data_IF_767364118728
#
_entry.id   IF_767364118728
#
_cell.length_a   1.000
_cell.length_b   1.000
_cell.length_c   1.000
_cell.angle_alpha   90.00
_cell.angle_beta   90.00
_cell.angle_gamma   90.00
#
_symmetry.space_group_name_H-M   'P 1'
#
loop_
_entity.id
_entity.type
_entity.pdbx_description
1 polymer ?
#
# COMPACT_ATOMS: atom_id res chain seq x y z
N UNK A 1 17.00 -27.44 22.55
CA UNK A 1 18.26 -26.57 22.46
C UNK A 1 17.18 -25.14 21.87
N UNK A 2 16.98 -23.91 22.91
CA UNK A 2 16.86 -22.85 22.66
C UNK A 2 17.36 -21.96 22.14
N UNK A 3 17.13 -22.28 20.76
CA UNK A 3 17.74 -20.43 19.79
C UNK A 3 16.89 -19.59 20.08
N UNK A 4 16.82 -19.30 21.26
CA UNK A 4 16.25 -17.68 21.54
C UNK A 4 16.98 -17.00 20.44
N UNK A 5 17.21 -16.68 19.45
CA UNK A 5 17.84 -15.52 18.20
C UNK A 5 17.01 -14.42 18.92
N UNK A 6 17.77 -13.27 18.86
CA UNK A 6 17.73 -12.03 19.67
C UNK A 6 16.46 -11.46 17.89
N UNK A 7 15.35 -11.98 17.79
CA UNK A 7 14.62 -10.90 16.71
C UNK A 7 14.27 -10.07 17.28
N UNK A 8 15.14 -8.48 16.52
CA UNK A 8 14.85 -7.48 16.27
C UNK A 8 14.08 -7.55 15.36
N UNK A 9 12.57 -7.31 15.37
CA UNK A 9 11.29 -6.82 14.24
C UNK A 9 11.48 -5.85 13.45
N UNK A 10 12.81 -4.80 13.49
CA UNK A 10 13.17 -3.55 12.98
C UNK A 10 13.95 -4.14 11.89
N UNK A 11 14.76 -5.23 12.10
CA UNK A 11 15.74 -5.06 10.97
C UNK A 11 16.02 -6.94 10.73
N UNK A 12 15.21 -7.11 9.57
CA UNK A 12 15.70 -8.59 9.37
C UNK A 12 16.42 -8.87 7.79
N UNK A 13 17.52 -9.26 8.25
CA UNK A 13 18.65 -9.80 7.57
C UNK A 13 18.93 -11.59 7.22
N UNK A 14 18.19 -11.92 6.28
CA UNK A 14 17.98 -13.40 6.01
C UNK A 14 20.28 -14.13 6.49
N UNK A 15 20.17 -14.91 6.84
CA UNK A 15 21.62 -15.15 7.36
C UNK A 15 21.93 -16.10 5.86
N UNK A 16 23.13 -16.25 5.83
CA UNK A 16 23.61 -16.99 4.70
C UNK A 16 23.26 -18.45 4.82
N UNK A 17 23.13 -19.03 5.88
CA UNK A 17 22.86 -20.38 5.91
C UNK A 17 21.14 -20.53 5.89
N UNK A 18 20.67 -19.70 5.52
CA UNK A 18 18.59 -19.68 5.40
C UNK A 18 18.04 -19.41 3.90
N UNK A 19 19.58 -18.66 3.19
CA UNK A 19 18.93 -18.46 1.70
C UNK A 19 18.22 -19.37 1.25
N UNK A 20 18.87 -20.84 0.81
CA UNK A 20 18.41 -21.79 0.12
C UNK A 20 17.05 -22.15 1.07
N UNK A 21 16.61 -22.20 2.01
CA UNK A 21 15.28 -22.15 2.30
C UNK A 21 14.46 -21.22 2.26
N UNK A 22 14.81 -20.22 2.65
CA UNK A 22 14.23 -18.69 1.82
C UNK A 22 13.36 -18.82 0.53
N UNK A 23 14.37 -19.46 -0.59
CA UNK A 23 14.34 -19.16 -1.98
C UNK A 23 13.04 -20.63 -2.22
N UNK A 24 13.40 -21.93 -1.61
CA UNK A 24 12.55 -22.58 -1.57
C UNK A 24 11.02 -22.38 -0.46
N UNK A 25 10.51 -21.48 0.41
CA UNK A 25 9.46 -20.98 0.91
C UNK A 25 9.04 -19.84 -0.52
N UNK A 26 9.59 -18.75 -1.11
CA UNK A 26 9.26 -18.31 -2.12
C UNK A 26 8.61 -18.92 -3.10
N UNK A 27 9.44 -20.09 -3.63
CA UNK A 27 8.61 -20.79 -4.76
C UNK A 27 7.56 -21.41 -4.75
N UNK A 28 7.36 -21.99 -3.02
CA UNK A 28 6.45 -22.89 -2.44
C UNK A 28 4.87 -21.53 -2.60
N UNK A 29 5.20 -20.27 -2.13
CA UNK A 29 4.39 -19.57 -1.44
C UNK A 29 3.71 -19.24 -2.83
N UNK A 30 4.26 -18.88 -3.97
CA UNK A 30 4.02 -18.21 -5.14
C UNK A 30 2.96 -19.00 -5.86
N UNK A 31 2.94 -20.51 -5.52
CA UNK A 31 1.73 -21.73 -5.93
C UNK A 31 0.32 -21.05 -5.21
N UNK A 32 -0.70 -21.29 -5.91
CA UNK A 32 -1.78 -21.07 -5.41
C UNK A 32 -2.26 -22.58 -4.66
N UNK A 33 -1.00 -22.34 -3.55
CA UNK A 33 -1.81 -23.69 -2.60
C UNK A 33 -2.54 -23.35 -1.50
N UNK A 34 -3.11 -23.92 -0.98
CA UNK A 34 -4.15 -23.76 0.32
C UNK A 34 -2.71 -24.03 1.20
N UNK A 35 -2.61 -22.88 2.15
CA UNK A 35 -1.28 -22.25 3.25
C UNK A 35 -1.72 -22.84 4.45
N UNK A 36 -1.25 -24.04 5.09
CA UNK A 36 -1.60 -24.26 6.81
C UNK A 36 -0.30 -24.26 7.13
N UNK A 37 -0.47 -23.60 8.61
CA UNK A 37 0.72 -23.11 9.49
C UNK A 37 0.86 -24.15 10.38
N UNK A 38 1.40 -25.50 10.56
CA UNK A 38 1.57 -26.39 11.51
C UNK A 38 2.40 -25.84 13.12
N UNK A 39 1.58 -25.97 14.05
CA UNK A 39 2.53 -25.21 15.46
C UNK A 39 3.52 -26.74 16.16
N UNK A 40 4.10 -26.12 16.70
CA UNK A 40 5.55 -27.22 17.43
C UNK A 40 4.11 -28.16 18.07
N UNK A 41 3.17 -28.04 18.32
CA UNK A 41 1.54 -29.64 19.01
C UNK A 41 1.06 -29.95 17.83
N UNK A 42 1.52 -29.88 16.80
CA UNK A 42 0.65 -30.49 15.48
C UNK A 42 -0.52 -29.85 15.01
N UNK A 43 -0.87 -28.66 15.54
CA UNK A 43 -2.39 -28.01 15.57
C UNK A 43 -1.89 -26.79 14.20
N UNK A 44 -3.14 -27.44 12.72
CA UNK A 44 -2.96 -26.76 11.91
C UNK A 44 -3.89 -25.38 11.79
N UNK A 45 -3.08 -24.14 11.52
CA UNK A 45 -3.96 -23.01 11.51
C UNK A 45 -4.13 -22.46 10.50
N UNK A 46 -5.09 -22.18 9.75
CA UNK A 46 -4.99 -21.82 8.11
C UNK A 46 -4.68 -20.29 8.27
N UNK A 47 -3.93 -19.90 7.24
CA UNK A 47 -2.99 -18.56 7.19
C UNK A 47 -4.49 -17.73 6.36
N UNK A 48 -4.90 -16.41 6.97
CA UNK A 48 -6.03 -15.52 6.37
C UNK A 48 -4.99 -15.12 4.93
N UNK A 49 -5.57 -14.74 4.08
CA UNK A 49 -5.04 -14.38 2.80
C UNK A 49 -4.55 -12.62 2.42
N UNK A 50 -4.79 -12.10 3.75
CA UNK A 50 -3.94 -10.70 3.87
C UNK A 50 -2.48 -10.71 4.75
N UNK A 51 -2.31 -12.50 5.39
CA UNK A 51 -1.11 -12.68 6.00
C UNK A 51 -0.44 -13.15 5.07
N UNK A 52 -0.99 -14.18 4.01
CA UNK A 52 -0.11 -14.76 2.89
C UNK A 52 0.29 -13.99 2.20
N UNK A 53 -0.75 -12.76 1.59
CA UNK A 53 0.15 -11.42 0.46
C UNK A 53 1.36 -10.79 1.50
N UNK A 54 1.34 -10.46 2.54
CA UNK A 54 2.15 -10.01 3.53
C UNK A 54 3.54 -10.95 3.32
N UNK A 55 3.49 -12.09 3.67
CA UNK A 55 4.69 -13.28 3.74
C UNK A 55 5.18 -13.75 2.24
N UNK A 56 4.33 -13.60 1.03
CA UNK A 56 4.42 -13.47 -0.28
C UNK A 56 5.67 -11.86 -0.48
N UNK A 57 5.32 -11.40 -0.04
CA UNK A 57 5.88 -9.75 -0.28
C UNK A 57 7.45 -9.74 0.25
N UNK A 58 7.16 -10.14 1.28
CA UNK A 58 8.59 -10.07 2.36
C UNK A 58 9.47 -11.14 1.80
N UNK A 59 9.00 -12.38 2.14
CA UNK A 59 9.77 -13.66 1.14
C UNK A 59 10.35 -13.59 -0.04
N UNK A 60 9.60 -12.41 -0.94
CA UNK A 60 9.96 -12.52 -2.43
C UNK A 60 11.46 -11.38 -2.12
N UNK A 61 10.86 -10.21 -1.56
CA UNK A 61 12.16 -9.62 -0.89
C UNK A 61 13.58 -10.32 -0.61
N UNK A 62 13.08 -11.17 0.95
CA UNK A 62 14.45 -11.47 1.30
C UNK A 62 15.26 -12.87 0.29
N UNK A 63 14.45 -13.33 -0.54
CA UNK A 63 14.98 -14.49 -1.45
C UNK A 63 15.80 -13.68 -2.39
N UNK A 64 15.63 -12.06 -2.51
CA UNK A 64 16.33 -11.31 -3.62
C UNK A 64 17.43 -10.27 -2.85
N UNK A 65 17.61 -10.23 -1.74
CA UNK A 65 18.69 -10.59 -0.83
C UNK A 65 17.98 -9.23 -0.36
N UNK A 66 17.26 -8.77 -0.58
CA UNK A 66 17.06 -7.31 0.34
C UNK A 66 16.69 -7.30 2.03
N UNK A 67 17.22 -6.27 2.40
CA UNK A 67 16.58 -5.95 3.72
C UNK A 67 15.32 -5.75 3.94
N UNK A 68 14.89 -5.78 5.35
CA UNK A 68 13.53 -5.81 5.61
C UNK A 68 13.00 -4.71 6.92
N UNK A 69 12.40 -4.00 6.91
CA UNK A 69 12.30 -3.16 7.99
C UNK A 69 11.20 -3.14 8.42
N UNK A 70 10.53 -3.89 9.22
CA UNK A 70 9.05 -3.77 9.94
C UNK A 70 9.23 -2.60 10.84
N UNK A 71 7.78 -1.53 10.55
CA UNK A 71 7.48 -0.54 11.58
C UNK A 71 6.11 -0.94 12.00
N UNK A 72 5.98 -1.06 13.24
CA UNK A 72 4.34 -1.30 13.57
C UNK A 72 4.44 0.41 14.09
N UNK A 73 3.49 0.86 13.26
CA UNK A 73 2.66 2.24 13.41
C UNK A 73 2.02 2.47 14.31
N UNK A 74 2.04 3.72 15.22
CA UNK A 74 0.93 3.39 16.19
C UNK A 74 -0.58 3.70 15.66
N UNK A 75 -1.18 3.11 15.92
CA UNK A 75 -2.89 2.92 15.25
C UNK A 75 -3.58 4.37 15.12
N UNK A 76 -2.89 5.30 16.16
CA UNK A 76 -3.28 6.40 16.46
C UNK A 76 -2.46 7.98 16.11
N UNK A 77 -2.27 8.56 15.15
CA UNK A 77 -1.70 9.56 14.48
C UNK A 77 -2.04 10.90 14.96
N UNK A 78 -0.99 11.36 15.16
CA UNK A 78 -1.40 13.03 15.80
C UNK A 78 -1.69 13.53 14.48
N UNK A 79 -2.28 15.23 14.29
CA UNK A 79 -2.42 15.70 13.35
C UNK A 79 -1.30 16.17 12.52
N UNK A 80 -0.34 16.19 13.30
CA UNK A 80 1.35 16.49 12.19
C UNK A 80 1.40 15.15 11.30
N UNK A 81 1.45 13.69 11.83
CA UNK A 81 1.56 12.68 10.75
C UNK A 81 0.50 12.40 9.96
N UNK A 82 -0.53 12.89 11.09
CA UNK A 82 -1.92 12.59 9.71
C UNK A 82 -1.98 13.61 8.44
N UNK A 83 -1.14 14.94 8.59
CA UNK A 83 -1.56 15.89 7.42
C UNK A 83 -0.68 15.61 6.78
N UNK A 84 0.63 15.17 7.01
CA UNK A 84 1.80 14.82 6.34
C UNK A 84 1.40 13.06 5.27
N UNK A 85 0.56 12.50 5.88
CA UNK A 85 0.07 11.24 5.36
C UNK A 85 -0.63 12.01 4.26
N UNK A 86 -1.72 12.46 4.51
CA UNK A 86 -2.85 13.19 3.30
C UNK A 86 -2.08 14.33 2.46
N UNK A 87 -0.55 14.30 2.42
CA UNK A 87 -0.27 15.77 1.95
C UNK A 87 -0.75 17.18 2.02
N UNK A 88 -1.06 17.39 3.07
CA UNK A 88 -2.29 18.91 3.04
C UNK A 88 -1.86 19.31 4.67
N UNK A 89 -1.86 20.59 4.96
CA UNK A 89 -1.71 21.31 5.86
C UNK A 89 -2.54 20.97 6.55
N UNK A 90 -1.87 21.21 8.17
CA UNK A 90 -2.32 21.06 9.63
C UNK A 90 -3.61 21.51 9.41
N UNK A 91 -4.29 22.71 8.87
CA UNK A 91 -5.00 23.99 9.49
C UNK A 91 -6.29 22.95 8.20
N UNK A 92 -5.55 22.22 7.26
CA UNK A 92 -6.57 21.61 6.24
C UNK A 92 -7.21 20.63 6.55
N UNK A 93 -6.35 19.60 7.39
CA UNK A 93 -6.96 18.37 8.06
C UNK A 93 -7.67 18.87 9.43
N UNK A 94 -7.59 19.72 10.10
CA UNK A 94 -8.27 20.08 10.93
C UNK A 94 -9.89 20.78 10.93
N UNK A 95 -9.96 21.46 9.61
CA UNK A 95 -11.05 21.72 8.72
C UNK A 95 -12.10 20.39 8.40
N UNK A 96 -11.17 19.43 7.86
CA UNK A 96 -11.68 17.97 7.56
C UNK A 96 -12.22 16.81 8.50
N UNK A 97 -11.70 17.40 9.85
CA UNK A 97 -12.43 16.54 10.76
C UNK A 97 -13.50 17.61 11.68
N UNK A 98 -13.49 18.65 11.45
CA UNK A 98 -14.53 19.61 12.14
C UNK A 98 -15.87 19.55 11.11
N UNK A 99 -15.60 19.07 9.98
CA UNK A 99 -17.21 19.12 8.87
C UNK A 99 -17.18 17.14 9.04
N UNK A 100 -16.98 16.30 10.00
CA UNK A 100 -16.78 14.97 10.05
C UNK A 100 -16.60 14.40 8.43
N UNK A 101 -15.66 14.39 7.85
CA UNK A 101 -15.26 14.04 6.54
C UNK A 101 -14.10 13.23 7.20
N UNK A 102 -13.25 12.88 8.17
CA UNK A 102 -12.96 12.02 8.87
C UNK A 102 -13.35 11.82 9.94
N UNK A 103 -13.35 10.48 10.42
CA UNK A 103 -14.03 10.10 11.58
C UNK A 103 -12.47 10.73 12.93
N UNK A 104 -13.08 11.21 13.73
CA UNK A 104 -12.24 11.33 14.97
C UNK A 104 -12.60 10.96 16.57
N UNK A 105 -11.93 10.37 17.45
CA UNK A 105 -12.30 10.27 18.51
C UNK A 105 -12.99 11.05 19.63
N UNK A 106 -11.73 12.05 19.39
CA UNK A 106 -12.19 13.15 20.23
C UNK A 106 -11.95 14.17 19.77
N UNK A 107 -12.53 15.54 19.82
CA UNK A 107 -11.53 17.05 19.37
C UNK A 107 -10.77 17.56 20.47
N UNK A 108 -11.06 17.60 22.12
CA UNK A 108 -9.70 17.55 22.61
C UNK A 108 -8.21 17.89 22.35
N UNK A 109 -7.69 18.61 22.80
CA UNK A 109 -6.24 18.54 23.01
C UNK A 109 -5.44 17.73 23.08
N UNK A 110 -5.54 16.41 23.11
CA UNK A 110 -4.64 15.43 22.96
C UNK A 110 -5.48 14.57 21.74
N UNK A 111 -5.48 14.96 20.44
CA UNK A 111 -5.94 14.84 19.04
C UNK A 111 -5.21 13.70 18.63
N UNK A 112 -5.91 12.94 18.91
CA UNK A 112 -5.84 11.36 18.19
C UNK A 112 -6.24 10.76 17.28
N UNK A 113 -5.77 10.42 15.71
CA UNK A 113 -6.76 10.11 14.15
C UNK A 113 -6.52 8.94 14.05
N UNK A 114 -7.61 8.01 14.07
CA UNK A 114 -6.98 6.63 13.43
C UNK A 114 -6.63 6.76 12.57
N UNK A 115 -5.47 5.93 12.03
CA UNK A 115 -4.59 5.47 10.90
C UNK A 115 -5.27 4.89 9.72
N UNK A 116 -6.36 3.91 10.04
CA UNK A 116 -7.39 3.22 9.41
C UNK A 116 -8.40 4.55 8.32
N UNK A 117 -9.21 5.00 9.60
CA UNK A 117 -10.23 6.12 9.05
C UNK A 117 -9.41 7.19 7.77
N UNK A 118 -8.39 7.45 8.24
CA UNK A 118 -7.61 8.69 7.31
C UNK A 118 -6.95 7.66 5.64
N UNK A 119 -6.32 6.69 5.98
CA UNK A 119 -6.77 6.09 5.06
C UNK A 119 -7.90 5.45 4.12
N UNK A 120 -8.99 5.11 4.58
CA UNK A 120 -10.48 4.96 3.83
C UNK A 120 -10.65 6.75 3.18
N UNK A 121 -10.58 7.59 4.13
CA UNK A 121 -11.02 8.67 4.07
C UNK A 121 -9.55 8.89 2.21
N UNK A 122 -8.72 8.95 2.54
CA UNK A 122 -7.78 8.76 1.50
C UNK A 122 -8.04 8.09 -0.40
N UNK A 123 -8.37 7.03 0.32
CA UNK A 123 -8.92 6.13 -0.96
C UNK A 123 -10.06 6.53 -1.73
N UNK A 124 -11.32 6.91 -0.74
CA UNK A 124 -12.46 7.37 -1.50
C UNK A 124 -12.23 9.11 -2.45
N UNK A 125 -11.40 9.88 -1.68
CA UNK A 125 -10.06 10.94 -2.57
C UNK A 125 -9.54 10.94 -3.59
N UNK A 126 -8.67 9.63 -3.51
CA UNK A 126 -8.25 9.40 -4.69
C UNK A 126 -9.01 8.46 -5.83
N UNK A 127 -9.91 7.69 -6.04
CA UNK A 127 -11.38 7.34 -6.29
C UNK A 127 -12.23 8.26 -6.80
N UNK A 128 -12.36 9.87 -6.26
CA UNK A 128 -13.04 11.13 -6.67
C UNK A 128 -11.98 11.49 -7.56
N UNK A 129 -10.81 11.55 -6.98
CA UNK A 129 -9.79 12.48 -8.63
C UNK A 129 -9.54 11.52 -9.53
N UNK A 130 -9.35 10.40 -9.77
CA UNK A 130 -9.87 9.24 -10.70
C UNK A 130 -11.04 9.72 -11.30
N UNK A 131 -12.25 9.49 -11.11
CA UNK A 131 -13.27 10.02 -11.93
C UNK A 131 -13.49 11.34 -12.45
N UNK A 132 -12.96 12.32 -11.79
CA UNK A 132 -13.17 13.69 -12.72
C UNK A 132 -12.28 13.65 -13.31
N UNK A 133 -11.03 13.03 -13.26
CA UNK A 133 -10.10 13.18 -14.69
C UNK A 133 -10.44 12.29 -15.65
N UNK A 134 -11.04 10.79 -15.15
CA UNK A 134 -11.96 10.43 -16.68
C UNK A 134 -13.04 11.19 -17.01
N UNK A 135 -13.97 11.56 -16.56
CA UNK A 135 -14.62 12.90 -16.61
C UNK A 135 -13.99 13.86 -17.78
N UNK A 136 -13.68 14.50 -17.54
CA UNK A 136 -12.45 15.61 -18.14
C UNK A 136 -11.76 15.16 -19.63
N UNK A 137 -11.17 13.87 -19.36
CA UNK A 137 -10.80 13.18 -20.39
C UNK A 137 -11.81 13.29 -21.88
N UNK A 138 -12.88 12.00 -20.97
CA UNK A 138 -14.50 12.15 -21.76
C UNK A 138 -15.29 13.27 -22.38
N UNK A 139 -14.94 14.44 -21.63
CA UNK A 139 -15.50 16.04 -22.24
C UNK A 139 -14.65 16.38 -23.01
N UNK A 140 -13.15 16.15 -22.97
CA UNK A 140 -12.46 16.35 -24.24
C UNK A 140 -12.38 16.20 -25.21
N UNK A 141 -13.26 14.84 -25.58
CA UNK A 141 -12.75 14.21 -26.69
C UNK A 141 -13.83 14.31 -27.53
N UNK A 142 -14.76 14.59 -26.30
CA UNK A 142 -16.96 14.91 -26.91
C UNK A 142 -16.36 16.47 -27.49
N UNK A 143 -15.83 17.19 -27.18
CA UNK A 143 -15.48 18.42 -28.01
C UNK A 143 -14.37 18.51 -29.51
N UNK A 144 -13.86 17.32 -29.60
CA UNK A 144 -12.69 16.84 -30.68
C UNK A 144 -11.37 17.83 -29.85
N UNK A 145 -11.27 17.92 -29.35
CA UNK A 145 -10.01 18.49 -29.09
C UNK A 145 -8.98 17.87 -29.15
N UNK A 146 -8.63 16.19 -29.38
CA UNK A 146 -7.73 15.59 -29.28
C UNK A 146 -8.55 14.78 -31.25
N UNK A 147 -8.72 15.44 -32.50
CA UNK A 147 -8.47 14.74 -33.12
C UNK A 147 -6.83 14.84 -33.81
N UNK A 148 -6.83 13.70 -33.81
CA UNK A 148 -5.26 13.36 -34.17
C UNK A 148 -5.59 13.90 -35.65
N UNK A 149 -4.60 14.74 -35.99
CA UNK A 149 -4.65 15.70 -37.44
C UNK A 149 -3.77 14.57 -38.41
N UNK A 150 -4.07 13.55 -38.82
CA UNK A 150 -3.71 12.60 -39.69
C UNK A 150 -4.20 12.97 -41.03
N UNK A 151 -3.50 14.18 -41.36
CA UNK A 151 -3.59 14.41 -42.88
C UNK A 151 -2.35 15.36 -42.57
N UNK A 152 -0.89 14.75 -42.88
CA UNK A 152 0.19 15.45 -43.53
C UNK A 152 -0.40 15.11 -44.87
N UNK A 153 -1.65 15.31 -45.49
CA UNK A 153 -0.95 15.18 -47.41
C UNK A 153 -0.24 16.91 -47.61
N UNK A 154 1.03 16.51 -47.40
CA UNK A 154 2.09 17.33 -48.66
C UNK A 154 2.96 15.84 -48.97
N UNK A 155 3.10 15.86 -50.24
CA UNK A 155 2.71 16.70 -51.47
C UNK A 155 2.70 15.64 -52.70
N UNK A 156 1.76 14.94 -53.69
CA UNK A 156 1.27 14.36 -54.51
C UNK A 156 1.20 15.57 -55.89
N UNK A 157 2.52 16.39 -56.25
CA UNK A 157 2.00 16.70 -57.75
C UNK A 157 3.60 17.63 -58.36
N UNK A 158 4.38 17.26 -58.78
CA UNK A 158 5.09 18.03 -59.84
C UNK A 158 6.01 17.17 -60.18
N UNK A 159 6.27 16.22 -61.19
CA UNK A 159 6.38 16.54 -62.50
C UNK A 159 7.72 17.22 -62.94
#
# INVERSE_FOLDING_TARGET
>A
MSKSSNFDPTYFVVEPEETEQITQLNQLLNREIPTILVTEQGENIHIPESILMVLRYNVAALASGQVIELNVTPQDLTIEEAANLLNVSNSCLIKLLEQGQILSTNISSDKRIKREDLLIYKDKKDREREQILNNLVVMTEAEGLYRKDEELNLDDSRA
#
